data_IF_757847861638
#
_entry.id   IF_757847861638
#
_cell.length_a   1.000
_cell.length_b   1.000
_cell.length_c   1.000
_cell.angle_alpha   90.00
_cell.angle_beta   90.00
_cell.angle_gamma   90.00
#
_symmetry.space_group_name_H-M   'P 1'
#
loop_
_entity.id
_entity.type
_entity.pdbx_description
1 polymer ?
#
# COMPACT_ATOMS: atom_id res chain seq x y z
N UNK A 1 28.76 35.36 38.12
CA UNK A 1 28.66 35.62 39.18
C UNK A 1 27.22 36.16 39.75
N UNK A 2 25.95 35.77 39.49
CA UNK A 2 24.39 36.09 39.88
C UNK A 2 23.30 35.28 40.31
N UNK A 3 23.85 33.19 40.29
CA UNK A 3 23.08 32.72 40.24
C UNK A 3 22.41 32.22 41.43
N UNK A 4 22.88 32.45 42.41
CA UNK A 4 22.61 31.38 44.06
C UNK A 4 21.47 32.74 44.63
N UNK A 5 20.32 32.72 43.93
CA UNK A 5 19.07 33.69 44.55
C UNK A 5 18.91 32.48 45.69
N UNK A 6 19.08 33.39 46.73
CA UNK A 6 19.01 32.71 47.75
C UNK A 6 16.98 32.26 47.98
N UNK A 7 16.47 31.55 48.85
CA UNK A 7 15.60 31.04 48.68
C UNK A 7 14.34 32.23 48.91
N UNK A 8 14.76 33.08 49.75
CA UNK A 8 13.60 34.13 49.88
C UNK A 8 13.33 35.45 48.54
N UNK A 9 14.45 35.37 47.84
CA UNK A 9 14.12 35.59 46.21
C UNK A 9 13.16 34.62 45.63
N UNK A 10 13.16 33.95 45.83
CA UNK A 10 11.84 33.22 44.49
C UNK A 10 10.65 33.18 45.13
N UNK A 11 9.58 33.71 44.54
CA UNK A 11 8.48 33.94 44.29
C UNK A 11 7.77 32.46 44.77
N UNK A 12 7.86 32.15 45.89
CA UNK A 12 6.74 30.78 46.42
C UNK A 12 5.98 31.00 46.87
N UNK A 13 4.66 30.11 47.36
CA UNK A 13 3.53 30.19 47.71
C UNK A 13 4.08 30.05 49.49
N UNK A 14 3.09 30.82 50.41
CA UNK A 14 3.51 30.92 51.74
C UNK A 14 3.72 29.33 51.73
N UNK A 15 2.73 28.32 51.83
CA UNK A 15 3.05 26.84 52.50
C UNK A 15 4.08 26.05 52.02
N UNK A 16 4.63 26.41 50.60
CA UNK A 16 6.03 25.70 50.34
C UNK A 16 7.25 26.18 50.73
N UNK A 17 7.17 27.85 51.13
CA UNK A 17 7.95 27.85 51.61
C UNK A 17 8.65 27.56 53.04
N UNK A 18 7.68 26.61 54.11
CA UNK A 18 7.68 26.04 54.84
C UNK A 18 8.60 24.46 54.57
N UNK A 19 8.18 24.42 53.41
CA UNK A 19 8.35 22.96 52.94
C UNK A 19 9.55 22.32 52.35
N UNK A 20 10.13 23.91 51.89
CA UNK A 20 10.97 23.72 50.56
C UNK A 20 12.41 24.32 51.63
N UNK A 21 13.37 24.03 52.08
CA UNK A 21 14.12 24.68 52.77
C UNK A 21 15.75 24.64 51.75
N UNK A 22 16.45 25.70 52.21
CA UNK A 22 18.02 26.35 51.26
C UNK A 22 18.44 24.72 51.28
N UNK A 23 18.25 24.44 52.42
CA UNK A 23 19.25 23.46 53.15
C UNK A 23 19.29 21.78 52.45
N UNK A 24 17.61 21.71 52.37
CA UNK A 24 17.88 20.00 51.79
C UNK A 24 18.26 20.31 50.22
N UNK A 25 18.26 21.64 49.50
CA UNK A 25 18.95 21.55 48.10
C UNK A 25 20.51 21.62 48.07
N UNK A 26 21.37 21.72 49.29
CA UNK A 26 22.82 21.63 49.29
C UNK A 26 23.53 20.83 48.49
N UNK A 27 22.82 19.73 48.12
CA UNK A 27 23.72 18.68 47.38
C UNK A 27 23.80 18.90 45.68
N UNK A 28 22.65 20.37 45.49
CA UNK A 28 22.56 20.94 43.97
C UNK A 28 23.86 21.39 43.79
N UNK A 29 24.08 22.27 45.24
CA UNK A 29 25.80 22.77 44.86
C UNK A 29 26.81 21.77 45.13
N UNK A 30 26.78 20.62 45.69
CA UNK A 30 27.84 19.46 45.63
C UNK A 30 27.98 19.04 43.76
N UNK A 31 27.18 18.75 43.26
CA UNK A 31 26.64 18.51 41.67
C UNK A 31 27.75 19.39 41.03
N UNK A 32 27.50 20.91 40.74
CA UNK A 32 28.10 21.70 40.25
C UNK A 32 29.86 21.60 40.05
N UNK A 33 30.24 21.29 41.53
CA UNK A 33 32.09 21.19 41.79
C UNK A 33 31.91 19.96 41.14
N UNK A 34 31.39 18.49 41.06
CA UNK A 34 31.54 17.22 40.21
C UNK A 34 31.92 17.41 38.73
N UNK A 35 31.51 18.48 37.74
CA UNK A 35 31.47 18.27 36.74
C UNK A 35 32.96 18.07 35.94
N UNK A 36 34.12 18.03 37.03
CA UNK A 36 35.21 17.99 36.07
C UNK A 36 36.03 16.73 36.72
N UNK A 37 35.34 15.68 36.69
CA UNK A 37 36.15 13.89 36.91
C UNK A 37 36.21 13.89 35.29
N UNK A 38 36.98 12.93 35.19
CA UNK A 38 37.41 11.97 34.03
C UNK A 38 36.02 10.53 34.09
N UNK A 39 35.52 10.74 34.65
CA UNK A 39 34.50 9.42 34.85
C UNK A 39 33.22 10.52 34.05
N UNK A 40 33.09 11.60 34.07
CA UNK A 40 32.08 12.57 33.36
C UNK A 40 32.10 12.29 31.59
N UNK A 41 32.97 12.48 31.29
CA UNK A 41 33.68 11.97 30.06
C UNK A 41 33.68 10.78 29.24
N UNK A 42 33.99 10.04 30.46
CA UNK A 42 33.24 8.12 30.18
C UNK A 42 32.02 8.03 30.24
N UNK A 43 31.43 8.57 30.83
CA UNK A 43 29.67 8.34 30.50
C UNK A 43 29.47 9.19 29.59
N UNK A 44 29.58 9.74 29.39
CA UNK A 44 29.29 10.96 27.87
C UNK A 44 29.39 9.97 26.55
N UNK A 45 30.86 9.92 26.62
CA UNK A 45 30.93 8.43 25.48
C UNK A 45 29.91 7.42 25.27
N UNK A 46 29.84 7.17 26.47
CA UNK A 46 28.83 5.69 26.22
C UNK A 46 27.31 6.22 26.00
N UNK A 47 27.23 7.60 26.69
CA UNK A 47 25.77 7.81 26.04
C UNK A 47 25.57 8.19 24.63
N UNK A 48 26.86 8.86 24.21
CA UNK A 48 26.41 8.86 22.36
C UNK A 48 26.68 7.71 21.57
N UNK A 49 27.54 6.32 22.14
CA UNK A 49 27.65 5.49 21.29
C UNK A 49 25.98 4.95 21.40
N UNK A 50 25.75 4.96 22.30
CA UNK A 50 24.06 4.32 22.72
C UNK A 50 23.14 5.10 21.50
N UNK A 51 23.78 6.43 21.57
CA UNK A 51 22.66 7.12 20.92
C UNK A 51 22.74 6.57 19.27
N UNK A 52 23.73 6.72 18.89
CA UNK A 52 24.28 6.40 17.68
C UNK A 52 24.35 5.18 16.84
N UNK A 53 23.93 4.02 17.76
CA UNK A 53 23.01 2.77 18.01
C UNK A 53 21.93 2.43 17.44
N UNK A 54 21.07 3.44 18.36
CA UNK A 54 19.69 3.95 18.15
C UNK A 54 19.76 4.26 16.88
N UNK A 55 20.23 5.40 16.42
CA UNK A 55 20.14 6.01 15.04
C UNK A 55 20.65 4.68 14.16
N UNK A 56 21.67 4.17 13.81
CA UNK A 56 21.57 3.30 13.13
C UNK A 56 20.60 2.04 12.94
N UNK A 57 19.75 1.60 13.78
CA UNK A 57 18.79 0.60 14.39
C UNK A 57 17.47 1.22 13.74
N UNK A 58 17.01 2.71 14.03
CA UNK A 58 16.60 3.41 12.92
C UNK A 58 16.42 3.37 11.72
N UNK A 59 17.13 3.85 11.47
CA UNK A 59 17.64 3.77 10.00
C UNK A 59 17.57 2.43 9.32
N UNK A 60 18.19 1.25 9.63
CA UNK A 60 18.17 -0.17 9.02
C UNK A 60 16.93 -1.01 9.11
N UNK A 61 15.64 0.02 9.93
CA UNK A 61 14.35 -0.86 9.70
C UNK A 61 13.58 -0.38 8.92
N UNK A 62 13.95 1.42 8.50
CA UNK A 62 13.69 2.48 7.51
C UNK A 62 13.95 1.59 6.12
N UNK A 63 15.35 1.37 5.92
CA UNK A 63 15.89 0.54 4.68
C UNK A 63 15.38 -0.82 4.46
N UNK A 64 14.44 -1.67 5.57
CA UNK A 64 14.26 -2.81 5.34
C UNK A 64 12.57 -2.79 4.89
N UNK A 65 12.15 -1.72 5.62
CA UNK A 65 10.55 -1.36 4.82
C UNK A 65 10.43 -1.00 3.80
N UNK A 66 11.20 0.35 3.50
CA UNK A 66 11.39 0.35 2.39
C UNK A 66 12.00 -0.77 0.92
N UNK A 67 12.60 -2.05 1.46
CA UNK A 67 13.32 -2.80 0.54
C UNK A 67 11.60 -3.67 0.56
N UNK A 68 11.11 -4.04 1.60
CA UNK A 68 9.89 -4.32 1.68
C UNK A 68 8.67 -4.26 0.75
N UNK A 69 8.75 -3.06 0.76
CA UNK A 69 7.81 -2.12 0.01
C UNK A 69 8.06 -2.05 -1.20
N UNK A 70 9.31 -2.17 -2.08
CA UNK A 70 9.87 -2.21 -3.38
C UNK A 70 9.57 -4.00 -3.62
N UNK A 71 9.61 -4.38 -2.96
CA UNK A 71 9.59 -6.21 -3.72
C UNK A 71 7.66 -6.31 -3.18
N UNK A 72 6.67 -5.47 -3.13
CA UNK A 72 5.15 -5.73 -2.54
C UNK A 72 5.04 -5.09 -3.82
N UNK A 73 5.40 -4.01 -4.44
CA UNK A 73 5.41 -3.58 -5.61
C UNK A 73 5.49 -4.20 -6.65
N UNK A 74 6.82 -4.31 -6.83
CA UNK A 74 7.47 -5.47 -8.17
C UNK A 74 6.55 -6.71 -8.08
N UNK A 75 6.14 -7.40 -6.92
CA UNK A 75 5.26 -8.22 -7.27
C UNK A 75 3.75 -8.25 -7.70
N UNK A 76 3.52 -6.66 -7.19
CA UNK A 76 2.28 -6.84 -7.95
C UNK A 76 1.88 -6.30 -9.10
N UNK A 77 3.54 -5.45 -9.53
CA UNK A 77 3.70 -5.41 -11.33
C UNK A 77 3.33 -6.38 -12.07
N UNK A 78 4.07 -7.28 -11.71
CA UNK A 78 4.10 -8.56 -11.97
C UNK A 78 2.89 -9.59 -12.22
N UNK A 79 2.40 -9.51 -11.31
CA UNK A 79 0.77 -10.17 -11.54
C UNK A 79 0.19 -9.39 -12.32
N UNK A 80 0.12 -8.36 -12.27
CA UNK A 80 -0.54 -6.95 -12.92
C UNK A 80 -0.16 -7.42 -14.83
N UNK A 81 0.68 -7.57 -14.68
CA UNK A 81 1.13 -7.81 -16.34
C UNK A 81 0.99 -9.52 -16.44
N UNK A 82 0.57 -10.28 -15.91
CA UNK A 82 0.21 -11.25 -15.65
C UNK A 82 -1.34 -11.59 -16.25
N UNK A 83 -1.75 -11.21 -15.41
CA UNK A 83 -3.78 -10.52 -15.86
C UNK A 83 -3.64 -9.88 -16.89
N UNK A 84 -2.92 -8.88 -16.92
CA UNK A 84 -3.17 -7.91 -18.63
C UNK A 84 -2.57 -9.43 -19.58
N UNK A 85 -1.84 -10.21 -19.48
CA UNK A 85 -1.83 -11.19 -20.51
C UNK A 85 -3.00 -12.32 -20.38
N UNK A 86 -3.12 -12.30 -19.46
CA UNK A 86 -4.05 -13.36 -19.56
C UNK A 86 -5.63 -12.93 -20.15
N UNK A 87 -5.88 -11.83 -19.91
CA UNK A 87 -7.18 -10.89 -20.63
C UNK A 87 -6.86 -10.82 -21.84
N UNK A 88 -6.00 -10.56 -22.52
CA UNK A 88 -5.45 -10.06 -24.05
C UNK A 88 -5.81 -11.49 -24.34
N UNK A 89 -5.35 -12.95 -23.86
CA UNK A 89 -5.52 -14.03 -24.46
C UNK A 89 -7.43 -14.20 -24.82
N UNK A 90 -7.81 -14.14 -23.19
CA UNK A 90 -9.28 -14.50 -23.30
C UNK A 90 -10.12 -13.36 -24.31
N UNK A 91 -9.50 -12.38 -24.52
CA UNK A 91 -10.21 -11.23 -25.79
C UNK A 91 -10.05 -11.83 -27.25
N UNK A 92 -8.83 -12.50 -27.13
CA UNK A 92 -8.56 -13.43 -28.53
C UNK A 92 -9.34 -14.61 -28.79
N UNK A 93 -9.68 -15.43 -27.79
CA UNK A 93 -10.70 -16.78 -27.52
C UNK A 93 -12.03 -15.81 -27.51
N UNK A 94 -12.43 -15.10 -27.36
CA UNK A 94 -13.92 -14.46 -27.41
C UNK A 94 -13.98 -14.38 -28.73
N UNK A 95 -13.10 -13.19 -29.60
CA UNK A 95 -12.95 -12.83 -30.99
C UNK A 95 -13.21 -14.39 -31.71
N UNK A 96 -12.78 -15.32 -31.16
CA UNK A 96 -12.26 -16.28 -32.40
C UNK A 96 -13.35 -17.45 -32.49
N UNK A 97 -14.58 -17.06 -30.93
CA UNK A 97 -15.33 -18.03 -30.80
C UNK A 97 -16.49 -16.78 -31.83
N UNK A 98 -16.77 -15.71 -31.02
CA UNK A 98 -17.93 -15.30 -32.42
C UNK A 98 -17.62 -15.44 -33.28
N UNK A 99 -16.48 -15.13 -33.98
CA UNK A 99 -15.82 -15.41 -35.75
C UNK A 99 -16.60 -16.12 -36.42
N UNK A 100 -16.56 -17.78 -35.43
CA UNK A 100 -17.02 -19.37 -35.70
C UNK A 100 -18.43 -19.18 -35.80
N UNK A 101 -18.98 -18.54 -34.39
CA UNK A 101 -20.81 -17.87 -34.14
C UNK A 101 -21.12 -17.16 -36.00
N UNK A 102 -20.78 -16.28 -36.08
CA UNK A 102 -20.70 -15.49 -37.62
C UNK A 102 -20.96 -16.25 -38.86
N UNK A 103 -19.61 -17.42 -38.51
CA UNK A 103 -20.08 -18.50 -39.88
C UNK A 103 -20.85 -19.26 -39.52
N UNK A 104 -20.93 -19.79 -37.86
CA UNK A 104 -22.16 -21.11 -38.55
C UNK A 104 -23.78 -19.92 -38.77
N UNK A 105 -23.90 -18.89 -38.64
CA UNK A 105 -25.27 -18.10 -38.73
C UNK A 105 -25.03 -17.58 -40.58
N UNK A 106 -23.82 -17.20 -41.04
CA UNK A 106 -24.23 -17.09 -42.63
C UNK A 106 -23.93 -18.45 -43.27
N UNK A 107 -23.47 -19.98 -42.92
CA UNK A 107 -23.65 -20.83 -43.53
C UNK A 107 -25.51 -21.33 -42.87
N UNK A 108 -26.09 -21.23 -41.93
CA UNK A 108 -27.24 -21.36 -41.74
C UNK A 108 -28.07 -20.42 -43.01
N UNK A 109 -27.62 -19.33 -43.05
CA UNK A 109 -28.63 -18.29 -43.92
C UNK A 109 -28.57 -18.89 -45.31
N UNK A 110 -27.83 -19.07 -45.66
CA UNK A 110 -26.92 -20.05 -47.00
C UNK A 110 -27.83 -21.07 -46.98
N UNK A 111 -27.87 -21.81 -46.07
CA UNK A 111 -28.76 -23.47 -45.88
C UNK A 111 -30.50 -22.86 -46.28
N UNK A 112 -30.48 -22.14 -45.51
CA UNK A 112 -32.56 -21.49 -45.95
C UNK A 112 -32.59 -21.33 -47.03
N UNK A 113 -31.28 -20.10 -47.42
CA UNK A 113 -31.83 -19.68 -49.23
C UNK A 113 -32.13 -20.73 -49.93
N UNK A 114 -30.92 -21.78 -50.40
CA UNK A 114 -30.61 -22.82 -51.25
C UNK A 114 -32.25 -23.78 -50.97
N UNK A 115 -32.23 -23.84 -49.50
CA UNK A 115 -33.37 -24.66 -49.77
C UNK A 115 -35.01 -23.80 -50.22
N UNK A 116 -35.25 -22.52 -50.03
CA UNK A 116 -36.42 -21.50 -50.82
C UNK A 116 -36.29 -21.44 -52.15
N UNK A 117 -34.84 -21.49 -52.37
CA UNK A 117 -34.73 -21.83 -53.70
C UNK A 117 -34.70 -22.85 -54.57
N UNK A 118 -34.50 -24.20 -54.24
CA UNK A 118 -34.85 -25.09 -54.48
C UNK A 118 -36.54 -25.60 -54.82
N UNK A 119 -36.86 -25.09 -53.28
CA UNK A 119 -38.28 -25.15 -53.66
C UNK A 119 -39.27 -23.97 -54.34
N UNK A 120 -38.43 -23.02 -54.76
CA UNK A 120 -39.16 -22.04 -55.77
C UNK A 120 -40.39 -21.59 -54.80
N UNK A 121 -39.45 -20.94 -53.23
CA UNK A 121 -40.95 -20.62 -52.43
C UNK A 121 -40.13 -18.71 -52.17
N UNK A 122 -40.70 -18.06 -51.66
CA UNK A 122 -40.17 -16.68 -51.90
C UNK A 122 -40.05 -16.56 -50.47
N UNK A 123 -39.20 -15.95 -49.99
CA UNK A 123 -38.77 -15.59 -48.70
C UNK A 123 -39.88 -14.74 -47.77
N UNK A 124 -40.49 -14.04 -49.27
CA UNK A 124 -41.10 -12.69 -48.09
C UNK A 124 -42.80 -13.49 -47.90
N UNK A 125 -42.89 -14.45 -48.42
CA UNK A 125 -43.98 -15.53 -48.60
C UNK A 125 -44.57 -15.62 -47.07
N UNK A 126 -45.49 -15.17 -46.45
CA UNK A 126 -46.31 -15.63 -45.46
C UNK A 126 -46.62 -17.32 -45.08
N UNK A 127 -46.03 -17.66 -45.70
CA UNK A 127 -46.71 -19.26 -45.92
C UNK A 127 -45.88 -20.43 -44.20
N UNK A 128 -46.85 -20.64 -43.62
CA UNK A 128 -46.39 -21.12 -42.07
C UNK A 128 -45.45 -22.26 -42.27
N UNK A 129 -45.71 -23.37 -43.72
CA UNK A 129 -44.96 -24.39 -43.96
C UNK A 129 -43.60 -24.08 -44.36
N UNK A 130 -43.67 -22.93 -44.93
CA UNK A 130 -42.09 -22.52 -45.06
C UNK A 130 -41.18 -21.73 -43.78
N UNK A 131 -41.87 -21.20 -42.51
CA UNK A 131 -41.56 -20.89 -41.66
C UNK A 131 -41.32 -22.15 -40.75
N UNK A 132 -42.21 -23.29 -40.65
CA UNK A 132 -41.90 -24.20 -40.09
C UNK A 132 -40.35 -24.85 -40.51
N UNK A 133 -39.99 -25.01 -41.65
CA UNK A 133 -38.92 -25.80 -42.17
C UNK A 133 -38.12 -25.17 -42.06
N UNK A 134 -37.91 -23.84 -42.34
CA UNK A 134 -36.79 -22.73 -41.57
C UNK A 134 -36.34 -22.84 -40.39
N UNK A 135 -37.53 -23.51 -39.51
CA UNK A 135 -37.19 -23.00 -37.89
C UNK A 135 -36.56 -24.56 -37.66
N UNK A 136 -36.50 -25.72 -38.68
CA UNK A 136 -35.97 -27.12 -37.77
C UNK A 136 -34.58 -26.67 -38.04
N UNK A 137 -34.29 -25.68 -39.33
CA UNK A 137 -32.57 -25.48 -39.91
C UNK A 137 -32.33 -24.46 -38.75
#
# INVERSE_FOLDING_TARGET
MAHAKRFSQIPMSKCMRDLCKEEDYTFLNSLEKQDKSPESTCVESECQEKQEERIRRRLEREQLEQEKQREIEEQQKEKEGQWKSHVAELAVQRKAIRAKLDRLREFRDFQKQVVLQDLGLDPASANETVKHLLMRL
#
